data_IF_141437992773
#
_entry.id   IF_141437992773
#
_cell.length_a   1.000
_cell.length_b   1.000
_cell.length_c   1.000
_cell.angle_alpha   90.00
_cell.angle_beta   90.00
_cell.angle_gamma   90.00
#
_symmetry.space_group_name_H-M   'P 1'
#
loop_
_entity.id
_entity.type
_entity.pdbx_description
1 polymer ?
#
# COMPACT_ATOMS: atom_id res chain seq x y z
N UNK A 1 -18.28 2.87 14.31
CA UNK A 1 -18.06 2.07 12.94
C UNK A 1 -16.64 1.96 12.41
N UNK A 2 -16.53 0.72 11.64
CA UNK A 2 -15.16 -0.08 11.40
C UNK A 2 -14.90 0.50 9.88
N UNK A 3 -14.07 1.04 9.73
CA UNK A 3 -12.76 1.53 8.50
C UNK A 3 -13.39 0.01 7.92
N UNK A 4 -12.83 0.01 6.30
CA UNK A 4 -12.59 -0.32 5.49
C UNK A 4 -10.99 -1.16 5.14
N UNK A 5 -10.91 -1.77 5.18
CA UNK A 5 -9.66 -2.29 5.14
C UNK A 5 -9.51 -2.44 3.50
N UNK A 6 -8.16 -2.43 3.13
CA UNK A 6 -7.85 -2.48 2.00
C UNK A 6 -6.33 -3.12 1.87
N UNK A 7 -5.69 -3.97 1.20
CA UNK A 7 -4.54 -4.58 0.89
C UNK A 7 -4.31 -4.15 -0.51
N UNK A 8 -3.10 -3.33 -0.78
CA UNK A 8 -2.50 -3.60 -1.81
C UNK A 8 -1.38 -4.36 -1.98
N UNK A 9 -1.09 -5.35 -3.17
CA UNK A 9 -0.26 -6.47 -2.80
C UNK A 9 0.49 -6.30 -4.56
N UNK A 10 1.52 -5.76 -3.95
CA UNK A 10 2.72 -5.18 -5.74
C UNK A 10 4.01 -6.34 -5.68
N UNK A 11 4.33 -6.67 -6.57
CA UNK A 11 5.43 -7.70 -6.96
C UNK A 11 6.47 -7.26 -7.75
N UNK A 12 6.23 -6.04 -8.58
CA UNK A 12 6.95 -5.18 -9.41
C UNK A 12 7.92 -4.63 -9.34
N UNK A 13 8.24 -3.94 -7.76
CA UNK A 13 9.19 -3.28 -7.77
C UNK A 13 8.35 -1.58 -6.97
N UNK A 14 7.18 -1.46 -6.91
CA UNK A 14 5.97 -0.58 -6.33
C UNK A 14 5.68 0.79 -7.33
N UNK A 15 6.33 0.61 -8.45
CA UNK A 15 5.20 1.45 -9.17
C UNK A 15 3.81 1.61 -9.51
N UNK A 16 3.21 0.00 -9.87
CA UNK A 16 2.02 0.61 -10.29
C UNK A 16 1.18 0.74 -8.58
N UNK A 17 1.66 -0.29 -7.92
CA UNK A 17 1.46 -0.17 -6.24
C UNK A 17 1.30 1.30 -5.19
N UNK A 18 2.41 2.17 -5.89
CA UNK A 18 2.81 3.10 -5.25
C UNK A 18 1.14 3.74 -6.00
N UNK A 19 1.15 4.21 -7.21
CA UNK A 19 0.43 4.88 -7.86
C UNK A 19 -1.15 4.62 -7.15
N UNK A 20 -1.49 3.27 -7.01
CA UNK A 20 -2.66 2.82 -6.68
C UNK A 20 -3.26 3.50 -5.35
N UNK A 21 -1.98 2.98 -4.28
CA UNK A 21 -1.78 3.53 -2.68
C UNK A 21 -1.92 4.82 -3.25
N UNK A 22 -1.23 5.86 -3.37
CA UNK A 22 -1.53 7.36 -3.81
C UNK A 22 -3.42 7.86 -4.06
N UNK A 23 -3.50 7.05 -5.04
CA UNK A 23 -4.84 7.16 -5.62
C UNK A 23 -5.96 6.87 -4.32
N UNK A 24 -5.99 5.70 -3.70
CA UNK A 24 -6.84 5.35 -2.58
C UNK A 24 -6.63 6.18 -1.42
N UNK A 25 -5.21 6.31 -1.29
CA UNK A 25 -5.03 7.45 -0.10
C UNK A 25 -5.85 8.85 -0.01
N UNK A 26 -5.71 9.91 -1.43
CA UNK A 26 -6.25 10.63 -1.75
C UNK A 26 -7.66 10.22 -1.96
N UNK A 27 -8.43 9.78 -2.61
CA UNK A 27 -9.62 9.30 -2.69
C UNK A 27 -10.83 8.97 -1.77
N UNK A 28 -10.15 8.33 -0.71
CA UNK A 28 -10.84 7.68 0.21
C UNK A 28 -10.49 7.41 1.70
N UNK A 29 -10.72 8.41 2.29
CA UNK A 29 -9.74 9.05 3.55
C UNK A 29 -10.17 8.14 4.52
N UNK A 30 -11.29 7.49 4.25
CA UNK A 30 -11.78 6.27 5.67
C UNK A 30 -11.45 4.94 5.66
N UNK A 31 -10.44 5.03 4.98
CA UNK A 31 -9.81 3.56 4.39
C UNK A 31 -9.10 3.33 5.93
N UNK A 32 -8.55 2.17 5.96
CA UNK A 32 -7.43 1.40 6.36
C UNK A 32 -6.81 0.52 5.58
N UNK A 33 -5.10 1.48 4.97
CA UNK A 33 -4.78 0.99 4.20
C UNK A 33 -3.26 0.32 4.43
N UNK A 34 -3.20 -1.06 3.79
CA UNK A 34 -2.31 -1.46 4.15
C UNK A 34 -1.59 -2.06 2.61
N UNK A 35 -0.35 -2.16 3.14
CA UNK A 35 0.26 -2.57 1.51
C UNK A 35 1.32 -3.73 1.72
N UNK A 36 1.55 -4.31 0.92
CA UNK A 36 2.59 -5.70 1.23
C UNK A 36 3.48 -5.57 -0.49
N UNK A 37 4.52 -5.26 0.28
CA UNK A 37 5.26 -5.89 -1.38
C UNK A 37 6.07 -6.92 -1.20
N UNK A 38 6.91 -7.50 -2.28
CA UNK A 38 7.57 -8.43 -2.75
C UNK A 38 8.87 -8.62 -2.06
N UNK A 39 9.44 -6.99 -2.16
CA UNK A 39 10.21 -6.28 -1.70
C UNK A 39 10.70 -5.22 -0.80
N UNK A 40 11.49 -4.87 -0.44
CA UNK A 40 11.28 -3.40 1.05
C UNK A 40 11.38 -2.17 -0.13
N UNK A 41 11.47 -2.54 -0.86
CA UNK A 41 11.36 -1.10 -2.32
C UNK A 41 10.36 -0.87 -2.31
N UNK A 42 9.55 -1.92 -2.88
CA UNK A 42 7.78 -2.04 -3.12
C UNK A 42 7.63 -1.18 -1.91
N UNK A 43 7.46 -1.77 -0.96
CA UNK A 43 6.39 -1.87 0.46
C UNK A 43 6.80 -0.24 1.02
N UNK A 44 8.22 0.25 0.70
CA UNK A 44 8.34 1.84 1.28
C UNK A 44 7.91 2.32 0.19
N UNK A 45 8.03 2.33 -0.64
CA UNK A 45 7.04 3.18 -2.27
C UNK A 45 5.72 3.42 -1.81
N UNK A 46 5.18 2.18 -1.33
CA UNK A 46 3.66 2.51 -0.80
C UNK A 46 3.57 3.06 0.37
N UNK A 47 4.35 2.79 1.12
CA UNK A 47 4.47 3.33 2.77
C UNK A 47 4.59 4.96 2.67
N UNK A 48 5.44 5.43 2.05
CA UNK A 48 5.21 6.69 1.48
C UNK A 48 4.45 7.62 0.51
N UNK A 49 3.80 6.82 -0.23
CA UNK A 49 2.23 7.27 -1.13
C UNK A 49 1.06 7.60 -0.28
N UNK A 50 1.15 6.31 0.98
CA UNK A 50 0.22 7.15 1.97
C UNK A 50 -0.38 5.88 2.91
N UNK A 51 -0.01 4.59 2.59
CA UNK A 51 -0.41 3.38 3.15
C UNK A 51 0.04 3.16 4.47
N UNK A 52 -0.96 3.29 5.67
CA UNK A 52 -0.91 3.18 6.87
C UNK A 52 0.27 2.12 7.28
N UNK A 53 0.04 1.35 6.42
CA UNK A 53 1.03 -0.07 6.70
C UNK A 53 1.86 -0.67 5.88
N UNK A 54 3.00 -1.31 5.90
CA UNK A 54 3.10 -2.08 5.15
C UNK A 54 4.30 -3.19 5.51
N UNK A 55 4.48 -4.02 4.66
CA UNK A 55 4.75 -5.31 5.39
C UNK A 55 5.99 -5.58 3.85
N UNK A 56 6.70 -6.33 3.89
CA UNK A 56 7.45 -7.21 2.77
C UNK A 56 7.63 -8.76 2.95
N UNK A 57 6.73 -9.61 2.41
CA UNK A 57 6.21 -10.36 1.99
C UNK A 57 7.37 -11.14 0.89
N UNK A 58 8.17 -12.13 1.98
CA UNK A 58 9.12 -12.85 0.79
C UNK A 58 9.40 -14.03 1.21
N UNK A 59 9.72 -15.24 0.76
CA UNK A 59 9.72 -16.56 1.23
C UNK A 59 11.27 -16.73 1.46
#
# INVERSE_FOLDING_TARGET
>A
MSRVRVLVIDGQGGGLGRQLTAALAAGCPDIELTAAGTNSIAASAMLKAGAHRAATGEN
#
